data_IF_889601334162
#
_entry.id   IF_889601334162
#
_cell.length_a   1.000
_cell.length_b   1.000
_cell.length_c   1.000
_cell.angle_alpha   90.00
_cell.angle_beta   90.00
_cell.angle_gamma   90.00
#
_symmetry.space_group_name_H-M   'P 1'
#
loop_
_entity.id
_entity.type
_entity.pdbx_description
1 polymer ?
#
# COMPACT_ATOMS: atom_id res chain seq x y z
N UNK A 1 -61.24 57.80 -25.25
CA UNK A 1 -60.50 56.80 -26.53
C UNK A 1 -59.29 56.66 -26.63
N UNK A 2 -58.47 56.22 -25.68
CA UNK A 2 -57.41 55.45 -26.06
C UNK A 2 -57.24 54.29 -25.07
N UNK A 3 -57.05 53.22 -25.82
CA UNK A 3 -56.78 52.00 -24.76
C UNK A 3 -55.02 51.65 -24.72
N UNK A 4 -54.75 51.70 -23.03
CA UNK A 4 -53.72 51.14 -22.77
C UNK A 4 -53.32 50.40 -22.80
N UNK A 5 -52.61 49.44 -23.93
CA UNK A 5 -51.79 47.69 -23.37
C UNK A 5 -51.05 47.59 -22.71
N UNK A 6 -51.59 47.36 -21.17
CA UNK A 6 -50.57 47.04 -20.48
C UNK A 6 -49.90 45.28 -20.46
N UNK A 7 -48.70 45.28 -21.27
CA UNK A 7 -47.98 44.25 -21.51
C UNK A 7 -47.20 43.32 -19.95
N UNK A 8 -47.87 42.76 -19.71
CA UNK A 8 -47.29 41.59 -18.41
C UNK A 8 -46.36 41.21 -18.94
N UNK A 9 -44.59 41.27 -18.49
CA UNK A 9 -43.77 40.62 -18.77
C UNK A 9 -43.31 39.10 -17.82
N UNK A 10 -43.86 37.82 -17.98
CA UNK A 10 -44.18 37.19 -17.40
C UNK A 10 -42.89 36.47 -16.73
N UNK A 11 -42.06 37.14 -15.83
CA UNK A 11 -40.27 36.52 -15.82
C UNK A 11 -40.39 34.72 -15.25
N UNK A 12 -40.51 34.07 -16.07
CA UNK A 12 -40.20 33.09 -16.22
C UNK A 12 -39.06 32.32 -14.94
N UNK A 13 -38.71 32.40 -13.67
CA UNK A 13 -37.59 31.65 -13.09
C UNK A 13 -37.63 30.46 -13.39
N UNK A 14 -36.95 30.21 -14.39
CA UNK A 14 -36.15 28.24 -14.33
C UNK A 14 -35.34 27.92 -12.96
N UNK A 15 -36.46 27.28 -12.43
CA UNK A 15 -35.55 26.81 -11.45
C UNK A 15 -34.91 25.48 -12.02
N UNK A 16 -33.66 25.52 -12.19
CA UNK A 16 -33.15 23.88 -12.65
C UNK A 16 -32.76 23.38 -11.34
N UNK A 17 -33.90 21.73 -11.21
CA UNK A 17 -32.97 21.10 -9.89
C UNK A 17 -31.79 20.77 -10.46
N UNK A 18 -30.15 21.10 -9.35
CA UNK A 18 -29.40 20.86 -9.45
C UNK A 18 -29.76 19.70 -8.63
N UNK A 19 -29.48 18.49 -9.52
CA UNK A 19 -29.33 16.94 -9.16
C UNK A 19 -28.42 16.82 -8.18
N UNK A 20 -28.55 16.75 -6.82
CA UNK A 20 -27.72 16.33 -5.66
C UNK A 20 -27.14 14.99 -5.89
N UNK A 21 -26.01 15.06 -7.08
CA UNK A 21 -25.34 13.78 -6.46
C UNK A 21 -25.02 13.51 -5.18
N UNK A 22 -25.85 13.19 -4.56
CA UNK A 22 -25.54 12.59 -3.49
C UNK A 22 -24.45 10.99 -3.73
N UNK A 23 -23.02 11.06 -4.44
CA UNK A 23 -22.24 10.25 -4.89
C UNK A 23 -21.68 9.87 -3.69
N UNK A 24 -22.04 9.14 -3.08
CA UNK A 24 -20.60 8.50 -2.46
C UNK A 24 -19.38 8.13 -3.47
N UNK A 25 -19.04 8.71 -4.00
CA UNK A 25 -17.49 9.37 -4.58
C UNK A 25 -16.66 8.22 -4.00
N UNK A 26 -15.96 6.71 -4.46
CA UNK A 26 -14.84 6.49 -3.84
C UNK A 26 -13.93 7.58 -3.10
N UNK A 27 -14.08 7.45 -1.85
CA UNK A 27 -12.71 8.09 -1.41
C UNK A 27 -11.52 8.55 -1.68
N UNK A 28 -11.38 9.17 -2.62
CA UNK A 28 -10.41 9.40 -3.19
C UNK A 28 -9.34 10.03 -2.36
N UNK A 29 -8.38 9.17 -1.89
CA UNK A 29 -7.21 9.05 -1.17
C UNK A 29 -6.60 10.29 -2.35
N UNK A 30 -6.44 11.40 -1.30
CA UNK A 30 -5.20 12.95 -1.76
C UNK A 30 -4.24 12.28 -2.64
N UNK A 31 -4.05 12.05 -4.22
CA UNK A 31 -2.78 11.25 -4.64
C UNK A 31 -1.54 12.30 -4.35
N UNK A 32 -1.64 13.29 -3.25
CA UNK A 32 -0.49 14.38 -2.78
C UNK A 32 -0.29 14.10 -1.74
N UNK A 33 -0.52 12.92 -0.78
CA UNK A 33 0.21 12.79 0.58
C UNK A 33 1.43 12.47 0.58
N UNK A 34 1.86 13.82 1.07
CA UNK A 34 2.96 13.77 1.37
C UNK A 34 3.63 13.12 2.44
N UNK A 35 4.78 12.28 2.86
CA UNK A 35 5.36 11.64 3.89
C UNK A 35 5.86 12.40 4.74
N UNK A 36 5.39 12.63 5.66
CA UNK A 36 6.63 13.80 6.39
C UNK A 36 7.77 12.52 7.01
N UNK A 37 9.21 13.11 7.09
CA UNK A 37 9.75 12.40 8.08
C UNK A 37 9.30 12.38 9.16
N UNK A 38 9.77 10.94 9.60
CA UNK A 38 9.49 10.60 11.37
C UNK A 38 10.18 9.47 11.62
N UNK A 39 11.15 9.76 12.54
CA UNK A 39 11.35 8.36 13.17
C UNK A 39 10.24 6.91 13.29
N UNK A 40 9.38 7.55 13.35
CA UNK A 40 8.02 6.40 13.25
C UNK A 40 7.59 5.63 12.25
N UNK A 41 7.63 6.26 11.23
CA UNK A 41 7.67 5.62 9.86
C UNK A 41 8.47 4.49 10.03
N UNK A 42 7.87 3.68 9.35
CA UNK A 42 7.72 2.07 8.50
C UNK A 42 7.59 1.61 8.07
N UNK A 43 7.75 0.38 7.16
CA UNK A 43 7.27 -0.65 5.98
C UNK A 43 7.91 -1.45 6.24
N UNK A 44 7.11 -2.75 6.68
CA UNK A 44 7.39 -4.12 6.29
C UNK A 44 6.81 -4.85 5.34
N UNK A 45 7.81 -5.62 4.42
CA UNK A 45 7.59 -6.39 3.00
C UNK A 45 7.61 -7.52 3.13
N UNK A 46 6.62 -8.74 3.33
CA UNK A 46 7.25 -9.85 3.15
C UNK A 46 7.05 -10.61 1.81
N UNK A 47 7.95 -10.75 0.89
CA UNK A 47 8.16 -12.05 0.11
C UNK A 47 8.35 -13.27 0.10
N UNK A 48 7.17 -14.41 -0.91
CA UNK A 48 7.11 -15.36 -0.58
C UNK A 48 7.59 -16.00 -2.46
N UNK A 49 8.42 -16.87 -2.77
CA UNK A 49 8.74 -17.80 -3.77
C UNK A 49 8.69 -18.94 -3.14
N UNK A 50 6.98 -19.65 -3.99
CA UNK A 50 6.64 -20.65 -3.64
C UNK A 50 7.01 -21.65 -4.86
N UNK A 51 7.38 -21.48 -5.83
CA UNK A 51 7.84 -22.38 -7.11
C UNK A 51 8.84 -23.54 -6.59
N UNK A 52 9.06 -23.37 -5.27
CA UNK A 52 10.19 -24.68 -4.83
C UNK A 52 10.15 -24.51 -3.52
N UNK A 53 9.94 -25.76 -2.87
CA UNK A 53 9.78 -26.39 -1.21
C UNK A 53 11.86 -26.67 -0.40
N UNK A 54 11.60 -26.09 0.36
CA UNK A 54 10.82 -24.98 1.70
C UNK A 54 10.66 -23.44 0.50
N UNK A 55 9.17 -22.98 1.05
CA UNK A 55 9.07 -21.94 0.64
C UNK A 55 10.52 -20.99 0.29
N UNK A 56 11.01 -20.18 -0.63
CA UNK A 56 11.80 -19.16 0.00
C UNK A 56 11.11 -17.78 0.22
N UNK A 57 11.77 -17.10 1.37
CA UNK A 57 10.86 -16.42 2.03
C UNK A 57 12.35 -14.49 2.45
N UNK A 58 11.31 -13.93 1.72
CA UNK A 58 12.26 -12.63 2.25
C UNK A 58 11.28 -11.67 3.07
N UNK A 59 12.06 -11.01 4.23
CA UNK A 59 11.53 -9.83 4.87
C UNK A 59 12.08 -8.58 4.70
N UNK A 60 11.40 -7.42 4.30
CA UNK A 60 12.49 -6.63 4.64
C UNK A 60 11.38 -5.49 5.73
N UNK A 61 12.38 -4.77 6.18
CA UNK A 61 11.57 -3.70 7.73
C UNK A 61 12.45 -2.55 7.28
N UNK A 62 12.01 -1.38 6.93
CA UNK A 62 12.42 0.07 7.20
C UNK A 62 12.03 0.74 7.56
N UNK A 63 12.52 1.64 8.55
CA UNK A 63 12.56 2.06 9.28
C UNK A 63 12.63 3.93 9.29
N UNK A 64 11.79 5.16 9.57
CA UNK A 64 12.11 6.47 9.18
C UNK A 64 13.74 7.04 10.12
N UNK A 65 14.75 6.21 10.60
CA UNK A 65 15.66 6.28 10.93
C UNK A 65 16.60 6.08 9.90
N UNK A 66 16.40 5.31 8.55
CA UNK A 66 17.35 4.75 8.12
C UNK A 66 17.43 3.43 8.22
N UNK A 67 17.38 2.74 9.48
CA UNK A 67 17.62 1.61 9.29
C UNK A 67 16.66 0.56 8.80
N UNK A 68 17.33 -0.50 8.24
CA UNK A 68 16.94 -1.39 7.56
C UNK A 68 17.27 -3.01 7.91
N UNK A 69 16.11 -3.83 8.03
CA UNK A 69 16.39 -4.85 8.85
C UNK A 69 16.31 -6.00 7.02
N UNK A 70 16.81 -6.77 7.19
CA UNK A 70 16.52 -7.72 5.58
C UNK A 70 16.77 -9.44 6.60
N UNK A 71 15.34 -10.47 6.51
CA UNK A 71 15.49 -11.37 6.77
C UNK A 71 15.24 -12.45 5.82
N UNK A 72 16.22 -13.53 5.66
CA UNK A 72 16.15 -14.48 4.86
C UNK A 72 16.15 -15.67 5.27
N UNK A 73 15.01 -16.97 4.84
CA UNK A 73 15.45 -17.86 5.01
C UNK A 73 13.98 -18.66 4.44
N UNK A 74 13.63 -19.99 4.94
CA UNK A 74 12.57 -20.19 4.24
C UNK A 74 11.54 -20.10 5.13
N UNK A 75 10.08 -20.78 4.51
CA UNK A 75 8.64 -20.82 5.63
C UNK A 75 8.42 -22.16 5.01
N UNK A 76 7.66 -23.01 5.88
CA UNK A 76 6.36 -23.95 5.19
C UNK A 76 5.15 -23.38 4.88
N UNK A 77 4.55 -22.37 5.31
CA UNK A 77 3.39 -22.18 4.85
C UNK A 77 3.54 -20.73 4.85
N UNK A 78 2.51 -20.03 3.81
CA UNK A 78 2.51 -18.27 3.34
C UNK A 78 1.39 -18.29 4.57
N UNK A 79 1.42 -17.13 5.41
CA UNK A 79 0.57 -17.10 6.06
C UNK A 79 -0.16 -15.13 5.63
N UNK A 80 -1.17 -15.14 5.57
CA UNK A 80 -2.03 -13.68 5.38
C UNK A 80 -1.88 -12.75 6.82
N UNK A 81 -1.71 -13.29 7.88
CA UNK A 81 -1.37 -12.67 9.53
C UNK A 81 -0.24 -12.26 9.64
N UNK A 82 -0.32 -10.85 9.63
CA UNK A 82 1.23 -10.11 9.42
C UNK A 82 1.80 -10.07 10.50
N UNK A 83 1.21 -10.77 12.15
CA UNK A 83 1.77 -10.78 13.36
C UNK A 83 2.52 -12.97 13.57
N UNK A 84 1.72 -13.17 12.48
CA UNK A 84 2.59 -14.69 12.46
C UNK A 84 3.30 -14.42 10.87
N UNK A 85 3.36 -13.96 10.29
CA UNK A 85 4.87 -13.27 8.96
C UNK A 85 6.13 -13.05 9.71
N UNK A 86 5.89 -12.18 11.26
CA UNK A 86 6.55 -11.42 11.56
C UNK A 86 7.70 -12.00 12.87
N UNK A 87 6.77 -12.81 13.31
CA UNK A 87 7.22 -14.44 14.41
C UNK A 87 8.87 -15.08 13.42
N UNK A 88 9.65 -14.99 14.32
CA UNK A 88 10.79 -15.68 14.07
C UNK A 88 10.52 -17.50 13.66
N UNK A 89 9.71 -17.80 14.66
CA UNK A 89 9.42 -19.51 14.83
C UNK A 89 8.39 -19.82 14.05
N UNK A 90 7.83 -18.84 12.59
CA UNK A 90 7.51 -19.09 11.49
C UNK A 90 8.60 -19.33 10.45
N UNK A 91 9.97 -18.77 10.21
CA UNK A 91 10.92 -19.06 9.65
C UNK A 91 11.88 -20.30 9.94
N UNK A 92 12.52 -20.89 8.85
CA UNK A 92 13.73 -21.52 9.15
C UNK A 92 15.01 -20.92 7.93
N UNK A 93 16.00 -21.56 8.59
CA UNK A 93 17.11 -21.63 8.24
C UNK A 93 17.37 -19.53 7.82
N UNK A 94 17.15 -19.07 9.13
CA UNK A 94 17.28 -17.98 9.03
C UNK A 94 18.54 -17.33 9.08
N UNK A 95 18.63 -16.02 8.47
CA UNK A 95 19.66 -14.93 8.00
C UNK A 95 19.50 -13.91 8.19
N UNK A 96 20.20 -12.85 9.20
CA UNK A 96 19.51 -11.46 9.49
C UNK A 96 20.45 -10.75 8.78
N UNK A 97 20.14 -9.50 8.27
CA UNK A 97 21.19 -8.50 7.99
C UNK A 97 20.58 -6.76 8.56
N UNK A 98 21.42 -5.99 8.88
CA UNK A 98 21.18 -4.94 9.20
C UNK A 98 21.75 -3.68 8.38
N UNK A 99 21.35 -2.71 7.50
CA UNK A 99 21.37 -1.99 6.67
C UNK A 99 21.16 -0.50 7.32
N UNK A 100 22.35 0.09 7.05
CA UNK A 100 22.26 1.92 7.53
C UNK A 100 21.97 2.13 6.38
N UNK A 101 20.86 3.13 6.02
CA UNK A 101 20.60 3.82 4.81
C UNK A 101 20.56 5.56 5.43
N UNK A 102 20.46 6.34 4.43
CA UNK A 102 20.47 8.00 4.67
C UNK A 102 18.39 7.89 5.01
N UNK A 103 18.18 8.66 5.81
CA UNK A 103 17.27 8.86 6.82
C UNK A 103 15.92 9.33 5.34
N UNK A 104 16.18 10.45 4.66
CA UNK A 104 16.30 11.02 3.41
C UNK A 104 15.48 9.63 2.26
N UNK A 105 16.93 8.76 2.30
CA UNK A 105 16.86 7.82 1.37
C UNK A 105 15.19 7.05 1.65
N UNK A 106 15.68 6.73 3.38
CA UNK A 106 14.27 5.78 3.55
C UNK A 106 12.78 6.47 3.20
N UNK A 107 12.88 8.07 3.34
CA UNK A 107 11.52 8.68 3.29
C UNK A 107 11.65 8.85 1.90
N UNK A 108 12.17 8.60 0.80
CA UNK A 108 11.75 9.07 -0.63
C UNK A 108 11.53 7.23 -0.96
N UNK A 109 11.72 5.96 -0.85
CA UNK A 109 11.11 5.24 -0.70
C UNK A 109 9.69 5.25 -0.21
N UNK A 110 9.34 5.34 1.15
CA UNK A 110 8.01 5.36 1.52
C UNK A 110 7.35 6.28 0.47
N UNK A 111 7.93 7.62 0.12
CA UNK A 111 6.97 8.89 -0.58
C UNK A 111 6.96 7.54 -1.82
N UNK A 112 8.25 7.09 -2.13
CA UNK A 112 7.72 6.42 -3.75
C UNK A 112 6.24 4.94 -3.64
N UNK A 113 6.40 4.78 -2.43
CA UNK A 113 5.11 3.27 -2.11
C UNK A 113 3.60 4.02 -1.87
N UNK A 114 3.83 5.17 -1.40
CA UNK A 114 2.73 6.07 -1.40
C UNK A 114 2.14 6.82 -3.10
N UNK A 115 3.00 6.78 -3.67
CA UNK A 115 2.56 6.93 -4.89
C UNK A 115 2.27 6.00 -6.11
N UNK A 116 2.50 4.69 -5.32
CA UNK A 116 2.21 3.66 -5.79
C UNK A 116 0.80 2.75 -5.33
N UNK A 117 -0.07 3.45 -4.42
CA UNK A 117 -1.33 3.69 -3.77
C UNK A 117 -1.17 2.65 -2.62
N UNK A 118 -0.02 2.06 -1.71
CA UNK A 118 0.26 1.19 -0.71
C UNK A 118 -1.00 1.90 0.69
N UNK A 119 -1.08 3.45 0.41
CA UNK A 119 -1.86 3.70 1.47
C UNK A 119 -3.49 3.74 1.14
N UNK A 120 -3.86 3.82 -0.17
CA UNK A 120 -5.23 3.90 -0.59
C UNK A 120 -6.11 2.89 -0.17
N UNK A 121 -5.66 1.83 0.07
CA UNK A 121 -6.37 0.82 -0.07
C UNK A 121 -7.37 0.56 1.44
N UNK A 122 -8.61 0.32 0.59
CA UNK A 122 -9.67 -0.37 2.11
C UNK A 122 -9.29 -1.72 2.12
N UNK A 123 -9.21 -2.16 3.20
CA UNK A 123 -8.72 -3.53 4.26
C UNK A 123 -9.60 -4.17 3.87
N UNK A 124 -9.91 -4.86 2.31
CA UNK A 124 -10.19 -5.77 2.16
C UNK A 124 -10.01 -7.19 2.63
N UNK A 125 -10.47 -7.61 4.02
CA UNK A 125 -10.30 -8.90 4.59
C UNK A 125 -10.87 -9.78 3.37
N UNK A 126 -10.94 -9.43 2.47
CA UNK A 126 -11.77 -10.32 0.95
C UNK A 126 -10.37 -11.53 0.79
N UNK A 127 -9.98 -12.76 1.52
CA UNK A 127 -9.09 -13.41 0.98
C UNK A 127 -9.83 -14.01 -0.62
N UNK A 128 -9.16 -13.41 -1.73
CA UNK A 128 -9.60 -14.04 -2.79
C UNK A 128 -9.03 -15.20 -2.75
N UNK A 129 -10.42 -17.01 -3.00
CA UNK A 129 -9.95 -18.12 -2.92
C UNK A 129 -9.26 -18.42 -4.25
N UNK A 130 -8.81 -17.11 -5.18
CA UNK A 130 -8.04 -17.18 -6.73
C UNK A 130 -6.49 -18.69 -6.02
N UNK A 131 -6.28 -19.34 -6.92
CA UNK A 131 -5.38 -20.35 -6.97
C UNK A 131 -3.63 -19.52 -6.78
N UNK A 132 -3.24 -20.06 -6.00
CA UNK A 132 -1.93 -20.05 -5.43
C UNK A 132 -0.99 -19.66 -6.51
N UNK A 133 -0.97 -18.38 -6.61
CA UNK A 133 0.48 -18.07 -7.13
C UNK A 133 1.94 -18.65 -7.28
N UNK A 134 2.91 -18.56 -7.69
CA UNK A 134 3.94 -19.07 -7.56
C UNK A 134 4.51 -18.08 -6.56
N UNK A 135 4.46 -16.92 -6.42
CA UNK A 135 4.88 -15.60 -6.10
C UNK A 135 3.52 -14.82 -4.83
N UNK A 136 4.00 -14.91 -3.84
CA UNK A 136 2.96 -14.08 -2.64
C UNK A 136 3.80 -12.88 -2.15
N UNK A 137 3.42 -11.36 -2.40
CA UNK A 137 3.88 -10.49 -1.38
C UNK A 137 2.94 -9.70 -0.82
N UNK A 138 3.46 -9.35 0.64
CA UNK A 138 2.21 -8.40 1.52
C UNK A 138 3.10 -7.63 2.36
N UNK A 139 2.46 -6.36 2.55
CA UNK A 139 3.04 -4.74 2.93
C UNK A 139 2.64 -4.82 4.39
N UNK A 140 3.09 -4.14 5.40
CA UNK A 140 2.33 -3.21 6.34
C UNK A 140 3.57 -2.02 5.89
N UNK A 141 2.29 -0.58 6.40
CA UNK A 141 3.11 0.45 6.45
C UNK A 141 2.77 1.20 7.55
N UNK A 142 3.27 2.11 8.28
CA UNK A 142 2.53 2.96 9.29
C UNK A 142 3.49 4.26 8.46
N UNK A 143 3.11 5.38 7.81
CA UNK A 143 3.59 6.40 7.53
C UNK A 143 3.06 7.43 7.82
N UNK A 144 3.29 9.12 9.28
CA UNK A 144 2.87 9.79 8.91
C UNK A 144 1.61 9.61 9.73
N UNK A 145 1.56 8.54 10.75
CA UNK A 145 0.21 8.09 11.44
C UNK A 145 -0.36 7.38 10.72
N UNK A 146 -0.72 7.31 9.63
CA UNK A 146 -1.44 6.41 9.06
C UNK A 146 -1.15 5.23 8.72
N UNK A 147 -2.27 4.00 9.16
CA UNK A 147 -1.23 2.27 9.42
C UNK A 147 -2.21 1.96 8.10
N UNK A 148 -1.83 1.30 7.21
CA UNK A 148 -1.89 0.09 6.70
C UNK A 148 -1.62 -1.14 6.28
N UNK A 149 -2.59 -2.01 6.32
CA UNK A 149 -1.91 -3.89 6.64
C UNK A 149 -2.79 -4.24 5.44
N UNK A 150 -2.10 -4.77 4.52
CA UNK A 150 -2.06 -5.91 3.51
C UNK A 150 -2.07 -7.35 3.63
N UNK A 151 -3.48 -8.30 3.90
CA UNK A 151 -3.30 -9.77 4.10
C UNK A 151 -3.31 -10.21 2.85
N UNK A 152 -3.86 -9.46 1.57
CA UNK A 152 -3.96 -10.59 0.30
C UNK A 152 -2.48 -10.31 -0.40
N UNK A 153 -2.40 -11.29 -1.55
CA UNK A 153 -1.37 -11.59 -2.38
C UNK A 153 -1.30 -9.88 -3.41
N UNK A 154 -0.25 -9.31 -3.20
CA UNK A 154 -0.92 -8.20 -4.47
C UNK A 154 0.35 -8.31 -5.61
N UNK A 155 0.17 -9.18 -5.74
CA UNK A 155 0.42 -9.68 -7.86
C UNK A 155 -0.68 -9.95 -7.95
N UNK A 156 -1.84 -10.20 -7.05
CA UNK A 156 -3.19 -10.43 -7.90
C UNK A 156 -4.03 -9.69 -7.93
N UNK A 157 -3.95 -8.55 -6.45
CA UNK A 157 -4.76 -7.48 -6.28
C UNK A 157 -4.24 -5.93 -6.79
N UNK A 158 -2.78 -5.76 -6.77
CA UNK A 158 -2.21 -4.40 -7.91
C UNK A 158 -0.80 -5.03 -8.05
N UNK A 159 -0.38 -5.42 -9.66
CA UNK A 159 0.71 -6.05 -10.04
C UNK A 159 1.40 -4.54 -9.77
N UNK A 160 1.10 -2.94 -10.46
CA UNK A 160 2.09 -2.23 -10.17
C UNK A 160 2.41 -2.57 -8.71
N UNK A 161 1.90 -2.12 -7.88
CA UNK A 161 2.67 -1.97 -6.39
C UNK A 161 3.52 -2.85 -6.19
N UNK A 162 2.73 -4.48 -5.83
CA UNK A 162 3.55 -5.44 -6.26
C UNK A 162 5.27 -5.91 -6.20
N UNK A 163 5.36 -5.28 -8.01
CA UNK A 163 6.27 -5.10 -8.54
C UNK A 163 7.57 -4.22 -8.12
N UNK A 164 6.81 -2.82 -7.69
CA UNK A 164 7.29 -1.78 -6.55
C UNK A 164 7.85 -1.89 -5.67
N UNK A 165 7.14 -3.12 -4.54
CA UNK A 165 7.48 -3.73 -3.33
C UNK A 165 8.74 -4.59 -3.89
N UNK A 166 8.42 -5.61 -4.82
CA UNK A 166 9.71 -6.23 -5.06
C UNK A 166 10.85 -5.58 -5.34
N UNK A 167 11.12 -4.92 -6.33
CA UNK A 167 12.12 -3.86 -6.57
C UNK A 167 13.16 -3.46 -5.30
N UNK A 168 11.91 -3.08 -4.19
CA UNK A 168 12.66 -2.78 -3.22
C UNK A 168 13.23 -3.97 -1.88
N UNK A 169 12.40 -5.25 -2.23
CA UNK A 169 13.17 -6.32 -1.51
C UNK A 169 14.39 -6.45 -2.37
N UNK A 170 14.47 -6.74 -3.90
CA UNK A 170 15.65 -7.21 -4.48
C UNK A 170 16.97 -5.90 -4.23
N UNK A 171 16.73 -4.32 -3.98
CA UNK A 171 17.64 -3.58 -3.80
C UNK A 171 18.16 -4.09 -2.47
N UNK A 172 17.23 -4.43 -1.24
CA UNK A 172 18.00 -5.13 -0.09
C UNK A 172 18.38 -6.29 -0.18
N UNK A 173 17.99 -7.49 -0.97
CA UNK A 173 18.02 -8.81 -0.85
C UNK A 173 19.49 -8.75 -0.99
N UNK A 174 20.33 -8.21 -1.53
CA UNK A 174 22.15 -8.67 -1.68
C UNK A 174 22.86 -7.15 -1.44
N UNK A 175 22.95 -6.69 -0.24
CA UNK A 175 23.84 -5.50 0.36
C UNK A 175 24.88 -6.07 -0.24
N UNK A 176 25.18 -5.09 -0.81
CA UNK A 176 27.04 -4.66 -1.44
C UNK A 176 27.77 -4.63 -0.24
N UNK A 177 28.49 -6.05 -0.11
CA UNK A 177 29.86 -6.14 0.54
C UNK A 177 30.74 -4.34 0.90
#
# INVERSE_FOLDING_TARGET
>A
MREKFLTFLAFSLFILPFPFFSGCGPFWVDPYITVKESSLNWVAIHYYNMSRQPIRRIGVEIYGTGTVLVKKGTSELVSNDFAKRSKDANWGNIKTYRIQIDPQAANDIFQNLVNYGVLDREKTGKSSKKEVTDRFIAVKANLSNNTYSDNVNMFEEDPDLAEQLLDVVREFEHPSR
#
